data_IF_278942881209
#
_entry.id   IF_278942881209
#
_cell.length_a   1.000
_cell.length_b   1.000
_cell.length_c   1.000
_cell.angle_alpha   90.00
_cell.angle_beta   90.00
_cell.angle_gamma   90.00
#
_symmetry.space_group_name_H-M   'P 1'
#
loop_
_entity.id
_entity.type
_entity.pdbx_description
1 polymer ?
#
# COMPACT_ATOMS: atom_id res chain seq x y z
N UNK A 1 -12.58 -14.81 16.36
CA UNK A 1 -11.95 -14.27 15.21
C UNK A 1 -10.30 -14.10 15.44
N UNK A 2 -9.76 -14.62 15.27
CA UNK A 2 -7.85 -14.69 15.42
C UNK A 2 -7.21 -14.22 14.89
N UNK A 3 -7.15 -13.54 13.50
CA UNK A 3 -6.74 -13.19 12.75
C UNK A 3 -7.32 -12.00 12.10
N UNK A 4 -6.45 -10.84 12.22
CA UNK A 4 -7.18 -9.13 11.99
C UNK A 4 -5.84 -8.79 11.00
N UNK A 5 -6.24 -9.14 10.17
CA UNK A 5 -5.30 -8.19 8.74
C UNK A 5 -5.85 -6.72 8.88
N UNK A 6 -4.31 -5.74 9.06
CA UNK A 6 -4.51 -4.51 9.07
C UNK A 6 -3.97 -3.46 7.94
N UNK A 7 -4.45 -3.12 6.69
CA UNK A 7 -3.47 -2.45 5.79
C UNK A 7 -3.68 -0.90 5.94
N UNK A 8 -1.94 -0.89 6.01
CA UNK A 8 -1.70 0.71 6.29
C UNK A 8 -0.84 1.27 5.12
N UNK A 9 -0.91 2.57 4.70
CA UNK A 9 -0.74 3.69 3.89
C UNK A 9 -0.31 4.38 4.12
N UNK A 10 0.26 5.11 5.43
CA UNK A 10 0.70 6.13 6.21
C UNK A 10 -0.60 7.31 5.63
N UNK A 11 -1.47 7.64 5.28
CA UNK A 11 -2.21 8.59 5.17
C UNK A 11 -3.01 8.88 6.54
N UNK A 12 -3.22 9.78 6.80
CA UNK A 12 -4.67 10.65 8.02
C UNK A 12 -5.26 9.73 8.37
N UNK A 13 -5.49 8.52 7.44
CA UNK A 13 -5.99 7.38 7.95
C UNK A 13 -5.69 6.42 9.22
N UNK A 14 -4.61 5.91 8.54
CA UNK A 14 -3.75 5.21 9.71
C UNK A 14 -3.58 4.93 10.70
N UNK A 15 -3.38 5.84 11.52
CA UNK A 15 -3.82 6.14 13.35
C UNK A 15 -5.15 5.51 13.59
N UNK A 16 -5.66 6.00 12.68
CA UNK A 16 -7.52 5.26 13.19
C UNK A 16 -7.68 4.20 13.26
N UNK A 17 -7.36 3.48 11.65
CA UNK A 17 -7.05 2.26 11.74
C UNK A 17 -6.45 1.44 12.69
N UNK A 18 -5.09 1.78 12.86
CA UNK A 18 -4.51 1.03 13.91
C UNK A 18 -4.93 1.04 15.50
N UNK A 19 -5.79 2.31 15.80
CA UNK A 19 -6.38 2.23 17.08
C UNK A 19 -7.52 1.55 17.23
N UNK A 20 -8.38 1.31 16.09
CA UNK A 20 -9.39 0.47 16.04
C UNK A 20 -9.09 -0.88 16.54
N UNK A 21 -7.79 -1.61 15.36
CA UNK A 21 -7.63 -2.69 15.02
C UNK A 21 -6.64 -3.13 16.29
N UNK A 22 -6.64 -2.49 17.21
CA UNK A 22 -5.64 -2.74 18.91
C UNK A 22 -6.90 -2.86 19.45
N UNK A 23 -7.81 -2.37 19.41
CA UNK A 23 -9.18 -2.20 20.43
C UNK A 23 -9.93 -3.68 20.32
N UNK A 24 -9.74 -3.65 18.93
CA UNK A 24 -10.49 -5.36 18.13
C UNK A 24 -9.63 -6.25 18.48
N UNK A 25 -8.50 -6.59 18.41
CA UNK A 25 -7.22 -7.57 18.96
C UNK A 25 -7.71 -8.21 20.28
N UNK A 26 -7.61 -7.14 20.96
CA UNK A 26 -7.99 -7.06 22.46
C UNK A 26 -9.07 -7.50 22.79
N UNK A 27 -10.35 -7.08 22.49
CA UNK A 27 -11.76 -7.38 22.92
C UNK A 27 -11.88 -8.98 22.51
N UNK A 28 -10.71 -9.40 21.25
CA UNK A 28 -11.12 -10.55 20.31
C UNK A 28 -10.27 -11.05 20.89
N UNK A 29 -9.11 -11.01 21.74
CA UNK A 29 -8.01 -12.26 21.52
C UNK A 29 -7.33 -12.63 20.50
N UNK A 30 -7.14 -11.42 19.71
CA UNK A 30 -6.97 -11.84 18.02
C UNK A 30 -5.54 -11.29 17.90
N UNK A 31 -4.42 -12.00 17.27
CA UNK A 31 -3.54 -11.72 16.74
C UNK A 31 -3.74 -10.33 15.21
N UNK A 32 -2.93 -9.63 15.24
CA UNK A 32 -3.00 -8.61 14.22
C UNK A 32 -1.72 -8.88 13.34
N UNK A 33 -2.22 -9.02 12.29
CA UNK A 33 -1.14 -9.01 10.64
C UNK A 33 -0.91 -7.61 9.76
N UNK A 34 -0.03 -6.70 10.50
CA UNK A 34 -0.01 -5.20 9.75
C UNK A 34 0.66 -5.49 8.50
N UNK A 35 0.26 -5.09 7.17
CA UNK A 35 0.47 -4.81 6.15
C UNK A 35 0.59 -3.46 5.70
N UNK A 36 1.79 -3.40 4.55
CA UNK A 36 1.87 -2.39 4.25
C UNK A 36 2.47 -2.45 2.61
N UNK A 37 1.68 -2.38 1.36
CA UNK A 37 1.69 -2.70 0.34
C UNK A 37 2.56 -1.65 -0.62
N UNK A 38 3.89 -2.18 -0.87
CA UNK A 38 4.92 -1.13 -1.78
C UNK A 38 4.68 -1.13 -2.89
N UNK A 39 3.79 -0.01 -3.64
CA UNK A 39 3.51 -0.22 -5.08
C UNK A 39 4.97 -0.15 -6.08
N UNK A 40 4.71 -0.85 -7.03
CA UNK A 40 5.81 -0.72 -8.50
C UNK A 40 5.05 0.52 -9.19
N UNK A 41 5.96 1.16 -8.89
CA UNK A 41 5.66 2.46 -9.72
C UNK A 41 6.59 2.08 -10.83
N UNK A 42 5.69 1.76 -11.90
CA UNK A 42 6.55 1.46 -13.59
C UNK A 42 7.53 3.08 -13.87
N UNK A 43 8.44 2.97 -13.89
CA UNK A 43 9.27 4.14 -14.71
C UNK A 43 8.50 4.56 -15.60
N UNK A 44 8.80 5.36 -16.00
CA UNK A 44 8.02 5.94 -17.15
C UNK A 44 8.84 5.81 -18.13
N UNK A 45 8.33 4.80 -18.79
CA UNK A 45 9.06 4.21 -20.34
C UNK A 45 9.55 5.30 -21.20
N UNK A 46 11.24 5.17 -21.46
CA UNK A 46 11.49 6.48 -21.96
C UNK A 46 11.14 6.70 -23.80
N UNK A 47 9.73 6.41 -24.13
CA UNK A 47 9.26 6.02 -25.28
C UNK A 47 7.84 6.85 -25.23
N UNK A 48 7.13 7.30 -24.56
CA UNK A 48 6.26 7.95 -24.35
C UNK A 48 5.97 9.57 -25.18
N UNK A 49 7.00 10.13 -24.53
CA UNK A 49 7.63 11.60 -25.26
C UNK A 49 7.48 11.52 -27.17
N UNK A 50 6.66 10.55 -27.84
CA UNK A 50 7.39 10.34 -29.02
C UNK A 50 5.57 10.96 -29.86
N UNK A 51 4.31 10.82 -29.43
CA UNK A 51 3.77 11.75 -30.59
C UNK A 51 3.49 12.95 -30.76
N UNK A 52 4.32 13.69 -31.18
CA UNK A 52 4.23 14.99 -31.43
C UNK A 52 5.28 15.50 -32.74
N UNK A 53 5.72 14.78 -33.33
CA UNK A 53 6.38 14.99 -34.63
C UNK A 53 5.92 14.02 -36.16
N UNK A 54 4.14 13.91 -35.94
CA UNK A 54 4.17 13.51 -37.54
C UNK A 54 4.57 14.19 -38.67
N UNK A 55 5.92 14.10 -39.63
CA UNK A 55 6.16 14.12 -40.43
C UNK A 55 8.00 14.02 -40.89
N UNK A 56 8.73 12.89 -39.87
CA UNK A 56 9.85 13.05 -40.44
C UNK A 56 9.93 10.61 -39.97
N UNK A 57 9.57 9.69 -41.85
CA UNK A 57 9.72 8.38 -41.85
C UNK A 57 11.47 8.62 -42.46
N UNK A 58 12.11 8.31 -41.14
CA UNK A 58 13.76 7.73 -41.08
C UNK A 58 14.15 8.20 -39.85
N UNK A 59 14.18 7.40 -38.60
CA UNK A 59 15.18 7.56 -37.89
C UNK A 59 14.78 5.93 -37.30
N UNK A 60 15.29 4.99 -37.66
CA UNK A 60 15.51 3.55 -36.97
C UNK A 60 16.07 3.80 -35.60
N UNK A 61 15.25 3.14 -34.30
CA UNK A 61 15.98 3.33 -33.52
C UNK A 61 17.14 2.40 -32.86
N UNK A 62 18.24 3.16 -33.06
CA UNK A 62 19.84 3.21 -32.89
C UNK A 62 19.97 2.61 -31.23
N UNK A 63 19.59 1.65 -31.56
CA UNK A 63 19.96 0.45 -30.31
C UNK A 63 21.24 0.48 -29.36
N UNK A 64 21.45 1.69 -28.63
CA UNK A 64 22.96 1.25 -28.22
C UNK A 64 24.00 2.31 -28.29
N UNK A 65 23.75 3.68 -28.44
CA UNK A 65 24.06 4.96 -28.58
C UNK A 65 23.93 5.24 -26.69
N UNK A 66 25.12 5.63 -25.91
CA UNK A 66 24.81 6.00 -24.85
C UNK A 66 25.21 7.35 -24.82
N UNK A 67 23.98 7.79 -24.28
CA UNK A 67 23.65 9.39 -23.88
C UNK A 67 24.44 9.91 -22.97
N UNK A 68 25.47 10.77 -23.44
CA UNK A 68 26.67 11.58 -22.49
C UNK A 68 25.45 11.83 -21.42
N UNK A 69 25.42 12.14 -19.98
CA UNK A 69 24.74 12.27 -19.15
C UNK A 69 23.34 11.90 -18.79
N UNK A 70 23.01 10.95 -19.13
CA UNK A 70 21.87 10.22 -18.57
C UNK A 70 22.71 8.74 -18.05
N UNK A 71 22.87 9.42 -16.83
CA UNK A 71 22.81 8.18 -15.57
C UNK A 71 21.61 7.16 -15.58
N UNK A 72 21.08 6.24 -15.71
CA UNK A 72 20.41 5.61 -15.04
C UNK A 72 20.11 6.03 -13.65
N UNK A 73 18.57 7.00 -13.44
CA UNK A 73 18.33 6.86 -12.14
C UNK A 73 18.01 5.38 -11.54
N UNK A 74 19.28 5.14 -10.58
CA UNK A 74 18.35 4.03 -9.79
C UNK A 74 17.21 4.11 -9.00
N UNK A 75 16.78 2.67 -9.39
CA UNK A 75 15.38 2.25 -9.11
C UNK A 75 15.17 2.51 -7.43
N UNK A 76 14.70 4.20 -7.56
CA UNK A 76 14.40 4.27 -6.42
C UNK A 76 13.15 3.99 -5.81
N UNK A 77 13.36 2.52 -5.17
CA UNK A 77 12.52 1.79 -4.04
C UNK A 77 13.30 2.33 -3.10
N UNK A 78 13.55 3.54 -2.62
CA UNK A 78 14.20 4.11 -1.50
C UNK A 78 12.84 4.17 -0.76
N UNK A 79 12.69 2.96 0.26
CA UNK A 79 11.78 3.02 1.27
C UNK A 79 12.60 4.52 1.90
N UNK A 80 11.58 5.69 2.33
CA UNK A 80 12.28 6.58 3.13
C UNK A 80 12.05 5.97 4.55
N UNK A 81 13.86 5.91 5.14
CA UNK A 81 13.82 5.67 6.70
C UNK A 81 12.82 5.76 7.44
N UNK A 82 11.91 6.69 6.67
CA UNK A 82 10.74 7.22 8.07
C UNK A 82 10.18 6.30 7.84
N UNK A 83 9.09 5.70 6.33
CA UNK A 83 8.26 4.34 6.58
C UNK A 83 8.63 3.61 7.68
N UNK A 84 10.11 2.79 7.34
CA UNK A 84 10.34 1.62 7.91
C UNK A 84 10.21 1.98 9.61
N UNK A 85 10.89 3.20 9.96
CA UNK A 85 11.04 3.85 11.28
C UNK A 85 9.57 4.26 12.03
N UNK A 86 8.29 4.01 11.00
CA UNK A 86 6.99 4.34 11.56
C UNK A 86 6.45 2.58 11.82
N UNK A 87 6.94 2.21 11.05
CA UNK A 87 5.94 0.84 10.95
C UNK A 87 6.39 0.00 12.15
N UNK A 88 8.02 -0.05 12.22
CA UNK A 88 8.80 -0.07 12.97
C UNK A 88 8.17 0.39 14.94
N UNK A 89 7.76 1.51 14.64
CA UNK A 89 7.18 2.10 15.80
C UNK A 89 5.90 1.87 16.05
N UNK A 90 4.85 1.61 15.08
CA UNK A 90 3.45 0.92 14.95
C UNK A 90 3.75 -0.75 15.77
N UNK A 91 4.28 -1.51 15.42
CA UNK A 91 4.65 -2.48 15.50
C UNK A 91 4.99 -2.56 16.90
N UNK A 92 6.15 -1.80 17.45
CA UNK A 92 6.36 -2.23 18.51
C UNK A 92 5.12 -1.44 19.89
N UNK A 93 4.51 -0.38 19.38
CA UNK A 93 3.35 -0.12 19.81
C UNK A 93 2.28 -1.27 20.16
N UNK A 94 1.99 -1.80 19.53
CA UNK A 94 1.05 -2.97 19.20
C UNK A 94 1.40 -3.79 20.18
N UNK A 95 2.29 -4.32 20.01
CA UNK A 95 3.42 -5.50 21.19
C UNK A 95 3.27 -4.60 22.29
N UNK A 96 3.82 -3.76 22.58
CA UNK A 96 3.86 -3.25 23.68
C UNK A 96 2.27 -3.55 24.84
N UNK A 97 1.14 -3.69 24.40
CA UNK A 97 0.11 -3.58 24.45
C UNK A 97 -0.16 -5.33 24.73
N UNK A 98 0.83 -6.06 24.40
CA UNK A 98 0.02 -7.31 24.55
C UNK A 98 -0.51 -7.90 23.66
N UNK A 99 -0.44 -7.53 22.77
CA UNK A 99 -1.41 -8.08 21.27
C UNK A 99 0.21 -8.53 20.54
N UNK A 100 -0.62 -9.95 20.07
CA UNK A 100 0.72 -10.06 18.72
C UNK A 100 0.49 -9.53 17.43
N UNK A 101 1.60 -9.08 17.03
CA UNK A 101 1.48 -8.76 15.75
C UNK A 101 2.88 -9.17 14.82
N UNK A 102 2.58 -9.32 13.42
CA UNK A 102 3.70 -10.03 12.19
C UNK A 102 3.17 -8.27 11.29
N UNK A 103 4.35 -7.79 10.65
CA UNK A 103 4.36 -6.86 10.01
C UNK A 103 4.56 -7.72 8.70
N UNK A 104 3.84 -7.21 7.62
CA UNK A 104 4.02 -7.86 6.11
C UNK A 104 4.22 -6.91 4.96
N UNK A 105 5.23 -6.58 4.69
CA UNK A 105 5.64 -6.00 3.48
C UNK A 105 5.69 -6.15 1.78
N UNK A 106 4.83 -6.40 1.35
CA UNK A 106 4.53 -7.10 0.21
C UNK A 106 5.12 -6.25 -1.39
N UNK A 107 5.41 -6.33 -2.43
CA UNK A 107 5.55 -5.65 -3.29
C UNK A 107 4.38 -5.96 -4.58
N UNK A 108 3.96 -5.00 -5.24
CA UNK A 108 2.96 -5.01 -6.29
C UNK A 108 1.19 -4.39 -6.28
N UNK A 109 0.12 -4.67 -6.75
CA UNK A 109 -0.92 -4.41 -7.11
C UNK A 109 -1.41 -4.07 -5.15
N UNK A 110 -1.83 -2.59 -4.74
CA UNK A 110 -2.15 -2.84 -3.50
C UNK A 110 -3.15 -4.00 -3.03
N UNK A 111 -4.57 -3.58 -3.72
CA UNK A 111 -5.49 -4.11 -3.59
C UNK A 111 -5.65 -6.13 -3.69
N UNK A 112 -4.58 -6.33 -4.32
CA UNK A 112 -4.33 -7.56 -5.18
C UNK A 112 -3.47 -8.47 -3.33
N UNK A 113 -2.03 -7.82 -3.59
CA UNK A 113 -2.01 -8.04 -2.32
C UNK A 113 -2.03 -7.98 -1.09
N UNK A 114 -3.30 -7.45 -0.62
CA UNK A 114 -4.09 -7.12 0.74
C UNK A 114 -4.60 -8.40 0.49
N UNK A 115 -5.50 -9.15 -0.14
CA UNK A 115 -6.51 -10.43 -0.65
C UNK A 115 -5.50 -11.21 -0.38
N UNK A 116 -4.25 -11.27 -1.67
CA UNK A 116 -3.52 -12.54 -1.06
C UNK A 116 -2.84 -12.71 0.10
N UNK A 117 -2.03 -11.78 0.87
CA UNK A 117 -2.34 -11.62 2.13
C UNK A 117 -3.52 -11.97 3.02
N UNK A 118 -4.75 -11.64 3.28
CA UNK A 118 -5.49 -11.86 3.82
C UNK A 118 -5.94 -13.51 3.56
N UNK A 119 -5.64 -14.39 2.74
CA UNK A 119 -5.73 -15.52 2.01
C UNK A 119 -4.63 -16.43 2.87
N UNK A 120 -3.59 -16.08 3.03
CA UNK A 120 -2.29 -17.15 2.87
C UNK A 120 -2.37 -16.90 4.32
N UNK A 121 -2.50 -15.66 5.44
CA UNK A 121 -2.75 -15.79 6.67
C UNK A 121 -4.03 -16.54 7.01
N UNK A 122 -5.29 -16.95 6.40
CA UNK A 122 -6.42 -17.03 6.77
C UNK A 122 -7.18 -16.12 7.94
N UNK A 123 -7.26 -14.76 7.46
CA UNK A 123 -7.92 -13.65 8.03
C UNK A 123 -9.17 -13.92 8.22
N UNK A 124 -9.77 -13.47 9.37
CA UNK A 124 -10.86 -13.68 9.88
C UNK A 124 -11.66 -12.19 9.52
N UNK A 125 -11.22 -10.60 9.66
CA UNK A 125 -11.09 -10.10 9.13
C UNK A 125 -9.91 -8.39 8.74
N UNK A 126 -10.16 -8.06 7.49
CA UNK A 126 -9.36 -7.18 6.98
C UNK A 126 -10.09 -5.53 7.47
N UNK A 127 -9.03 -4.97 8.44
CA UNK A 127 -9.07 -3.69 8.65
C UNK A 127 -8.24 -2.45 7.86
N UNK A 128 -9.07 -1.84 7.25
CA UNK A 128 -8.31 -0.47 6.67
C UNK A 128 -9.05 0.69 6.31
N UNK A 129 -8.57 1.50 6.14
CA UNK A 129 -9.22 3.03 5.60
C UNK A 129 -10.05 2.96 4.39
N UNK A 130 -10.85 4.55 4.50
CA UNK A 130 -11.66 4.53 3.36
C UNK A 130 -11.02 5.03 2.22
N UNK A 131 -9.84 5.69 2.53
CA UNK A 131 -9.37 6.48 1.54
C UNK A 131 -7.58 6.23 2.07
N UNK A 132 -6.45 5.92 0.89
CA UNK A 132 -5.31 5.78 0.90
C UNK A 132 -4.84 7.31 0.89
N UNK A 133 -3.40 7.57 0.28
CA UNK A 133 -2.46 8.23 -0.18
C UNK A 133 -3.21 9.13 -1.59
N UNK A 134 -2.77 10.65 -1.29
CA UNK A 134 -3.46 11.02 -3.10
C UNK A 134 -5.15 11.04 -3.11
N UNK A 135 -6.29 10.12 -2.49
CA UNK A 135 -7.05 10.32 -2.58
C UNK A 135 -7.64 12.03 -2.76
N UNK A 136 -8.14 12.44 -3.96
CA UNK A 136 -9.31 13.46 -3.89
C UNK A 136 -10.19 13.56 -2.87
N UNK A 137 -10.24 14.93 -2.44
CA UNK A 137 -11.31 14.90 -1.26
C UNK A 137 -13.02 15.11 -2.03
N UNK A 138 -12.79 14.74 -2.96
CA UNK A 138 -14.47 14.25 -3.69
C UNK A 138 -14.87 12.82 -4.24
N UNK A 139 -13.84 11.54 -3.74
CA UNK A 139 -14.08 10.40 -3.82
C UNK A 139 -14.53 10.03 -1.99
N UNK A 140 -15.83 9.08 -2.36
CA UNK A 140 -16.05 8.31 -1.31
C UNK A 140 -15.61 7.31 -0.55
N UNK A 141 -14.33 6.75 -1.44
CA UNK A 141 -13.75 5.47 -1.21
C UNK A 141 -12.25 5.69 -2.60
N UNK A 142 -11.16 5.66 -2.36
CA UNK A 142 -10.24 4.74 -2.57
C UNK A 142 -9.88 3.70 -3.80
N UNK A 143 -9.08 4.09 -4.55
CA UNK A 143 -9.16 2.83 -5.89
C UNK A 143 -8.40 1.22 -4.75
N UNK A 144 -7.55 1.58 -3.81
CA UNK A 144 -7.25 0.06 -2.99
C UNK A 144 -8.90 -0.45 -2.63
N UNK A 145 -9.44 0.43 -1.84
CA UNK A 145 -10.06 -0.09 -0.91
C UNK A 145 -11.37 -0.24 -1.81
N UNK A 146 -11.52 0.14 -3.17
CA UNK A 146 -13.01 -0.09 -4.42
C UNK A 146 -12.31 -1.66 -4.62
N UNK A 147 -11.06 -2.28 -5.00
CA UNK A 147 -10.28 -3.13 -5.62
C UNK A 147 -10.45 -4.09 -4.33
N UNK A 148 -10.51 -3.64 -2.84
CA UNK A 148 -10.57 -5.20 -1.85
C UNK A 148 -12.02 -5.30 -1.82
N UNK A 149 -12.79 -3.75 -1.83
CA UNK A 149 -14.32 -4.30 -1.58
C UNK A 149 -14.87 -5.39 -2.57
N UNK A 150 -14.67 -4.69 -3.62
CA UNK A 150 -14.76 -5.53 -4.98
C UNK A 150 -14.49 -7.53 -5.52
N UNK A 151 -13.77 -7.51 -4.57
CA UNK A 151 -13.14 -9.16 -4.63
C UNK A 151 -12.60 -9.51 -3.21
N UNK A 152 -12.82 -9.38 -2.12
CA UNK A 152 -12.60 -9.78 -0.96
C UNK A 152 -14.04 -10.57 -0.66
N UNK A 153 -13.42 -12.11 0.03
CA UNK A 153 -14.25 -12.99 0.43
C UNK A 153 -14.51 -13.45 1.92
N UNK A 154 -13.46 -12.00 2.51
CA UNK A 154 -13.35 -11.91 3.92
C UNK A 154 -14.28 -10.61 4.53
N UNK A 155 -14.89 -10.45 5.71
CA UNK A 155 -15.42 -9.44 6.14
C UNK A 155 -14.43 -8.33 6.10
N UNK A 156 -14.64 -6.89 5.79
CA UNK A 156 -13.80 -5.72 5.35
C UNK A 156 -15.06 -4.93 6.54
N UNK A 157 -13.71 -3.85 7.30
CA UNK A 157 -14.30 -2.81 8.18
C UNK A 157 -13.31 -1.90 7.61
N UNK A 158 -14.06 -0.66 7.47
CA UNK A 158 -13.68 0.60 6.73
C UNK A 158 -13.80 1.54 7.98
N UNK A 159 -12.16 1.98 8.15
CA UNK A 159 -12.15 3.26 8.85
C UNK A 159 -12.22 4.58 8.24
N UNK A 160 -13.41 5.67 8.40
CA UNK A 160 -13.07 6.66 7.78
C UNK A 160 -12.06 7.71 8.51
N UNK A 161 -11.34 8.93 7.69
CA UNK A 161 -10.79 9.55 8.15
C UNK A 161 -11.54 10.78 9.21
N UNK A 162 -10.83 11.00 10.10
CA UNK A 162 -11.41 11.40 11.34
C UNK A 162 -11.23 13.06 10.67
N UNK A 163 -12.26 13.60 10.73
CA UNK A 163 -12.75 14.82 10.58
C UNK A 163 -12.47 15.72 11.70
N UNK A 164 -11.25 16.62 11.14
CA UNK A 164 -10.63 17.63 11.70
C UNK A 164 -11.96 18.97 11.73
#
# INVERSE_FOLDING_TARGET
MKRILVAVDFSDATPGVIHLARQLAKALDAEIHLVHVREITAAPMPGSLGYGLAGMPELAPMTGVPVPGFEPMPEAIAESEDEKSRLARWEKEIAQEGVKVTLHEPTGAVAEEILKQADAINADLIVMGTHGHGAMYNLLVGSATKGVLKHATRPVLLVPRARS
#
